data_IF_189668058078
#
_entry.id   IF_189668058078
#
_cell.length_a   1.000
_cell.length_b   1.000
_cell.length_c   1.000
_cell.angle_alpha   90.00
_cell.angle_beta   90.00
_cell.angle_gamma   90.00
#
_symmetry.space_group_name_H-M   'P 1'
#
loop_
_entity.id
_entity.type
_entity.pdbx_description
1 polymer ?
#
# COMPACT_ATOMS: atom_id res chain seq x y z
N UNK A 1 4.63 1.53 -16.52
CA UNK A 1 4.25 1.57 -15.27
C UNK A 1 5.45 2.54 -14.87
N UNK A 2 5.37 3.99 -15.02
CA UNK A 2 6.13 4.85 -15.72
C UNK A 2 5.92 5.90 -14.45
N UNK A 3 7.12 5.66 -13.21
CA UNK A 3 6.89 6.44 -12.05
C UNK A 3 6.04 5.79 -10.42
N UNK A 4 6.42 5.08 -10.40
CA UNK A 4 5.62 4.52 -8.97
C UNK A 4 6.69 4.73 -7.94
N UNK A 5 6.48 5.46 -6.43
CA UNK A 5 6.58 5.20 -5.07
C UNK A 5 6.43 4.72 -4.02
N UNK A 6 7.27 4.00 -3.33
CA UNK A 6 6.56 3.12 -2.15
C UNK A 6 5.59 4.07 -1.32
N UNK A 7 4.60 4.00 -1.02
CA UNK A 7 4.00 5.20 0.30
C UNK A 7 4.01 4.54 1.64
N UNK A 8 3.70 3.43 1.45
CA UNK A 8 3.87 2.77 3.24
C UNK A 8 3.79 1.12 2.62
N UNK A 9 4.80 0.66 3.87
CA UNK A 9 4.96 -0.73 4.32
C UNK A 9 4.27 -1.06 4.97
N UNK A 10 3.51 -2.51 5.05
CA UNK A 10 2.56 -3.07 6.09
C UNK A 10 3.13 -4.29 6.33
N UNK A 11 2.92 -5.09 7.54
CA UNK A 11 3.14 -6.36 7.65
C UNK A 11 1.99 -7.39 7.83
N UNK A 12 1.39 -6.92 6.62
CA UNK A 12 0.13 -7.65 6.09
C UNK A 12 -0.81 -7.76 5.26
N UNK A 13 -0.97 -8.11 4.17
CA UNK A 13 -1.92 -7.35 3.10
C UNK A 13 -2.94 -7.49 3.73
N UNK A 14 -3.69 -7.83 4.14
CA UNK A 14 -5.14 -6.85 4.77
C UNK A 14 -4.99 -5.62 4.83
N UNK A 15 -3.78 -5.43 5.85
CA UNK A 15 -3.78 -3.52 6.40
C UNK A 15 -3.69 -2.72 4.57
N UNK A 16 -2.78 -3.26 4.12
CA UNK A 16 -2.14 -2.81 2.66
C UNK A 16 -3.64 -2.87 1.56
N UNK A 17 -4.61 -3.90 1.78
CA UNK A 17 -6.45 -3.66 0.90
C UNK A 17 -6.66 -2.80 1.23
N UNK A 18 -6.48 -2.54 2.67
CA UNK A 18 -7.75 -1.75 3.08
C UNK A 18 -7.16 0.14 2.89
N UNK A 19 -6.26 -0.16 2.94
CA UNK A 19 -4.99 0.97 2.72
C UNK A 19 -5.38 1.75 1.14
N UNK A 20 -5.09 0.60 0.05
CA UNK A 20 -5.65 0.99 -1.25
C UNK A 20 -7.24 1.16 -1.31
N UNK A 21 -7.86 0.27 -0.66
CA UNK A 21 -9.28 0.88 -1.36
C UNK A 21 -9.68 2.12 -0.16
N UNK A 22 -8.87 2.74 0.01
CA UNK A 22 -9.17 4.07 1.03
C UNK A 22 -8.62 5.55 -0.13
N UNK A 23 -7.49 5.05 -0.43
CA UNK A 23 -6.60 5.57 -1.47
C UNK A 23 -7.47 5.77 -3.16
N UNK A 24 -8.21 4.61 -3.39
CA UNK A 24 -8.85 4.51 -4.53
C UNK A 24 -10.28 5.32 -4.30
N UNK A 25 -10.98 4.79 -3.40
CA UNK A 25 -12.20 6.52 -2.88
C UNK A 25 -11.94 7.75 -2.81
N UNK A 26 -10.85 8.23 -2.57
CA UNK A 26 -10.05 9.30 -2.89
C UNK A 26 -9.54 9.73 -4.28
N UNK A 27 -9.90 8.80 -5.00
CA UNK A 27 -9.30 8.71 -6.90
C UNK A 27 -7.84 8.90 -6.94
N UNK A 28 -6.80 8.38 -6.11
CA UNK A 28 -5.88 7.73 -6.12
C UNK A 28 -5.30 6.46 -6.32
N UNK A 29 -4.94 6.05 -7.25
CA UNK A 29 -4.60 4.75 -8.05
C UNK A 29 -3.58 4.15 -7.09
N UNK A 30 -3.36 3.28 -6.65
CA UNK A 30 -2.54 2.45 -5.85
C UNK A 30 -2.18 0.83 -6.64
N UNK A 31 -1.45 0.28 -6.17
CA UNK A 31 -0.71 -1.06 -6.53
C UNK A 31 -0.19 -1.67 -5.08
N UNK A 32 -0.69 -3.10 -4.84
CA UNK A 32 0.36 -3.59 -3.89
C UNK A 32 1.18 -4.19 -4.58
N UNK A 33 2.44 -4.29 -3.87
CA UNK A 33 4.12 -5.50 -3.71
C UNK A 33 4.19 -6.18 -2.74
N UNK A 34 3.89 -7.85 -2.99
CA UNK A 34 4.00 -8.62 -1.61
C UNK A 34 4.82 -9.62 -2.74
N UNK A 35 5.63 -10.08 -1.68
CA UNK A 35 6.31 -11.36 -2.22
C UNK A 35 5.85 -12.58 -1.53
N UNK A 36 4.68 -12.79 -1.20
CA UNK A 36 3.98 -14.14 -0.43
C UNK A 36 3.37 -15.36 -1.26
N UNK A 37 4.32 -15.18 -2.41
CA UNK A 37 3.42 -15.98 -3.80
C UNK A 37 2.12 -16.00 -4.23
N UNK A 38 1.47 -14.68 -3.86
CA UNK A 38 -0.12 -14.84 -4.30
C UNK A 38 -0.95 -14.99 -2.99
N UNK A 39 -0.38 -14.24 -1.79
CA UNK A 39 -0.81 -14.82 -0.27
C UNK A 39 -0.96 -16.60 0.14
N UNK A 40 -0.11 -17.45 -0.58
CA UNK A 40 0.39 -18.54 -0.06
C UNK A 40 1.14 -18.72 0.83
N UNK A 41 1.68 -18.02 1.46
CA UNK A 41 2.54 -17.32 2.30
C UNK A 41 2.48 -16.34 3.13
N UNK A 42 1.32 -16.05 3.61
CA UNK A 42 1.21 -14.79 4.71
C UNK A 42 2.11 -14.40 5.57
N UNK A 43 2.78 -15.58 6.20
CA UNK A 43 3.35 -15.15 7.29
C UNK A 43 5.29 -14.83 6.97
N UNK A 44 5.52 -14.78 5.27
CA UNK A 44 6.83 -13.92 4.88
C UNK A 44 6.32 -12.40 5.19
N UNK A 45 5.51 -11.94 4.09
CA UNK A 45 4.99 -10.61 4.63
C UNK A 45 5.62 -9.91 6.17
N UNK A 46 5.60 -10.83 7.31
CA UNK A 46 5.58 -10.43 8.63
C UNK A 46 7.47 -10.01 8.46
N UNK A 47 8.55 -10.46 7.16
CA UNK A 47 9.61 -10.20 7.58
C UNK A 47 9.53 -9.06 5.90
N UNK A 48 9.33 -9.29 4.68
CA UNK A 48 9.53 -8.39 3.84
C UNK A 48 8.74 -7.50 3.61
N UNK A 49 7.42 -7.56 4.34
CA UNK A 49 6.17 -6.43 4.26
C UNK A 49 5.95 -6.28 2.73
N UNK A 50 4.45 -5.41 2.81
CA UNK A 50 3.47 -5.76 1.45
C UNK A 50 3.89 -3.91 1.27
N UNK A 51 3.88 -3.76 0.35
CA UNK A 51 4.24 -2.32 -0.26
C UNK A 51 3.39 -1.76 -0.67
N UNK A 52 2.78 -0.60 -0.26
CA UNK A 52 1.81 -0.06 -1.34
C UNK A 52 2.41 1.16 -2.11
N UNK A 53 1.81 1.26 -3.51
CA UNK A 53 2.88 2.07 -4.37
C UNK A 53 1.96 2.96 -4.68
N UNK A 54 1.83 4.33 -5.26
CA UNK A 54 1.35 5.24 -5.85
C UNK A 54 1.99 5.39 -6.85
N UNK A 55 1.23 6.29 -8.03
CA UNK A 55 2.10 7.38 -8.74
C UNK A 55 3.45 8.51 -8.05
N UNK A 56 4.12 9.13 -8.63
CA UNK A 56 5.14 10.03 -7.81
C UNK A 56 4.63 11.39 -7.96
N UNK A 57 3.73 11.30 -8.83
CA UNK A 57 2.87 13.12 -8.59
C UNK A 57 1.45 12.76 -7.54
N UNK A 58 1.60 11.98 -6.91
CA UNK A 58 -0.09 11.33 -6.36
C UNK A 58 0.40 11.30 -4.80
N UNK A 59 2.11 11.24 -4.75
CA UNK A 59 2.56 10.69 -3.71
C UNK A 59 2.09 11.41 -2.22
N UNK A 60 2.74 12.75 -2.13
CA UNK A 60 2.07 13.64 -1.23
C UNK A 60 0.41 13.86 -0.38
N UNK A 61 -0.32 13.93 -1.60
CA UNK A 61 -1.57 13.55 -1.44
C UNK A 61 -1.65 12.54 -0.72
N UNK A 62 -1.71 11.18 -1.29
CA UNK A 62 -1.62 9.76 -0.57
C UNK A 62 -1.05 9.79 0.83
N UNK A 63 -0.48 10.41 1.10
CA UNK A 63 0.70 10.78 2.18
C UNK A 63 0.05 11.61 3.42
N UNK A 64 -0.48 12.21 2.54
CA UNK A 64 -1.34 12.73 4.04
C UNK A 64 -2.75 12.21 4.28
N UNK A 65 -3.29 11.86 3.53
CA UNK A 65 -4.66 10.44 3.50
C UNK A 65 -4.37 9.42 4.32
N UNK A 66 -3.16 8.52 4.22
CA UNK A 66 -2.97 7.75 5.06
C UNK A 66 -2.69 8.26 6.32
N UNK A 67 -1.65 9.14 6.62
CA UNK A 67 -1.76 10.03 7.87
C UNK A 67 -2.91 10.10 8.37
N UNK A 68 -3.89 10.44 8.43
CA UNK A 68 -5.19 11.16 8.63
C UNK A 68 -6.00 9.82 9.44
N UNK A 69 -5.96 8.54 8.85
CA UNK A 69 -6.31 7.34 9.06
C UNK A 69 -4.93 6.70 10.58
N UNK A 70 -5.16 7.38 11.91
CA UNK A 70 -4.59 6.96 12.73
C UNK A 70 -4.46 5.16 13.06
N UNK A 71 -5.13 4.25 12.59
CA UNK A 71 -5.38 3.08 13.09
C UNK A 71 -4.94 1.99 12.21
N UNK A 72 -4.62 2.44 10.66
CA UNK A 72 -4.24 1.25 9.68
C UNK A 72 -2.09 1.37 9.78
#
# INVERSE_FOLDING_TARGET
MENLKTLKIFNSRIEADIAKSYLKSNNIKSYILADDAGSMYPSQDLVVGVKLLVNKKDFEQAKKLISSIKKI
#
